data_IF_939325830337
#
_entry.id   IF_939325830337
#
_cell.length_a   1.000
_cell.length_b   1.000
_cell.length_c   1.000
_cell.angle_alpha   90.00
_cell.angle_beta   90.00
_cell.angle_gamma   90.00
#
_symmetry.space_group_name_H-M   'P 1'
#
loop_
_entity.id
_entity.type
_entity.pdbx_description
1 polymer ?
#
# COMPACT_ATOMS: atom_id res chain seq x y z
N UNK A 1 21.12 14.38 -3.26
CA UNK A 1 20.26 12.83 -2.71
C UNK A 1 18.51 13.23 -2.35
N UNK A 2 17.54 13.18 -2.87
CA UNK A 2 16.00 13.47 -2.76
C UNK A 2 15.48 12.63 -3.48
N UNK A 3 15.52 11.58 -3.99
CA UNK A 3 15.10 10.93 -4.86
C UNK A 3 13.86 9.98 -4.15
N UNK A 4 14.43 9.42 -2.76
CA UNK A 4 13.26 8.60 -2.01
C UNK A 4 12.05 9.26 -1.74
N UNK A 5 12.12 10.43 -0.91
CA UNK A 5 10.73 11.29 -0.46
C UNK A 5 9.68 11.59 -1.49
N UNK A 6 10.29 11.96 -2.83
CA UNK A 6 9.65 12.30 -4.09
C UNK A 6 8.59 10.74 -4.37
N UNK A 7 9.47 9.79 -4.52
CA UNK A 7 8.99 8.27 -4.68
C UNK A 7 7.69 8.04 -3.90
N UNK A 8 8.23 8.00 -2.31
CA UNK A 8 7.12 7.88 -1.14
C UNK A 8 5.91 8.37 -1.92
N UNK A 9 5.98 9.61 -1.66
CA UNK A 9 4.62 10.30 -2.03
C UNK A 9 4.10 10.29 -2.80
N UNK A 10 4.45 10.04 -4.05
CA UNK A 10 3.77 9.53 -5.65
C UNK A 10 3.36 7.91 -5.43
N UNK A 11 3.82 6.72 -4.96
CA UNK A 11 3.10 5.60 -4.43
C UNK A 11 2.00 5.94 -3.08
N UNK A 12 2.38 6.50 -2.23
CA UNK A 12 0.96 7.29 -1.19
C UNK A 12 0.44 7.40 -2.21
N UNK A 13 0.50 8.67 -3.02
CA UNK A 13 -0.88 9.38 -4.07
C UNK A 13 -1.45 8.51 -4.89
N UNK A 14 -0.49 7.58 -5.29
CA UNK A 14 -1.40 6.35 -6.33
C UNK A 14 -1.90 5.26 -5.41
N UNK A 15 -1.54 4.76 -4.34
CA UNK A 15 -1.98 4.11 -3.31
C UNK A 15 -3.68 5.01 -2.77
N UNK A 16 -3.85 5.80 -2.68
CA UNK A 16 -4.72 6.48 -1.88
C UNK A 16 -5.50 6.78 -3.32
N UNK A 17 -6.03 6.92 -4.48
CA UNK A 17 -6.58 7.02 -5.33
C UNK A 17 -6.66 4.91 -5.52
N UNK A 18 -5.87 4.23 -5.88
CA UNK A 18 -6.36 2.73 -5.72
C UNK A 18 -7.26 2.55 -4.66
N UNK A 19 -6.68 2.97 -3.59
CA UNK A 19 -7.62 2.50 -2.35
C UNK A 19 -9.25 3.45 -2.62
N UNK A 20 -8.96 4.77 -3.18
CA UNK A 20 -10.76 5.24 -3.55
C UNK A 20 -11.61 4.63 -4.97
N UNK A 21 -10.48 4.36 -5.51
CA UNK A 21 -11.34 3.64 -6.24
C UNK A 21 -11.76 2.23 -6.30
N UNK A 22 -11.52 1.32 -5.02
CA UNK A 22 -11.83 0.18 -4.67
C UNK A 22 -13.74 0.24 -3.43
N UNK A 23 -12.73 1.52 -2.75
CA UNK A 23 -13.46 1.78 -1.61
C UNK A 23 -14.77 2.50 -1.73
N UNK A 24 -15.91 2.10 -2.83
CA UNK A 24 -16.83 2.46 -3.30
C UNK A 24 -18.15 3.06 -2.00
N UNK A 25 -17.97 3.20 -0.61
CA UNK A 25 -19.00 3.50 0.28
C UNK A 25 -17.81 4.53 1.50
N UNK A 26 -16.98 5.42 0.88
CA UNK A 26 -15.94 6.33 1.67
C UNK A 26 -17.07 7.25 2.39
N UNK A 27 -17.31 7.28 3.36
CA UNK A 27 -17.78 8.27 4.24
C UNK A 27 -17.45 9.86 3.81
N UNK A 28 -18.44 10.63 3.35
CA UNK A 28 -17.91 11.75 2.82
C UNK A 28 -17.15 12.61 4.32
N UNK A 29 -15.92 12.81 4.68
CA UNK A 29 -15.01 13.44 5.95
C UNK A 29 -14.67 12.45 6.45
N UNK A 30 -14.45 11.17 6.44
CA UNK A 30 -13.14 10.88 6.63
C UNK A 30 -11.81 10.80 5.73
N UNK A 31 -10.75 12.26 6.47
CA UNK A 31 -9.75 12.29 6.21
C UNK A 31 -8.62 10.92 6.42
N UNK A 32 -8.09 10.68 5.15
CA UNK A 32 -7.54 9.42 4.66
C UNK A 32 -5.96 9.85 5.42
N UNK A 33 -6.08 9.10 6.59
CA UNK A 33 -4.14 9.46 7.27
C UNK A 33 -3.99 8.03 6.77
N UNK A 34 -2.71 8.24 6.45
CA UNK A 34 -1.71 7.50 5.62
C UNK A 34 -1.18 6.54 6.73
N UNK A 35 -0.96 7.44 8.15
CA UNK A 35 -0.22 6.22 8.60
C UNK A 35 -1.53 5.40 9.79
N UNK A 36 -2.74 6.01 9.67
CA UNK A 36 -3.40 5.45 10.17
C UNK A 36 -4.03 3.68 9.72
N UNK A 37 -4.29 2.96 11.07
CA UNK A 37 -4.56 1.30 10.37
C UNK A 37 -5.90 1.22 9.08
N UNK A 38 -5.47 0.53 8.41
CA UNK A 38 -6.90 1.27 7.19
C UNK A 38 -8.27 0.47 7.98
N UNK A 39 -8.33 -0.87 8.89
CA UNK A 39 -8.97 -0.87 9.66
C UNK A 39 -9.49 -0.17 11.02
N UNK A 40 -8.78 0.75 10.99
CA UNK A 40 -9.30 1.67 11.73
C UNK A 40 -10.16 3.26 10.99
N UNK A 41 -10.09 2.94 9.63
CA UNK A 41 -10.65 3.93 9.02
C UNK A 41 -11.77 3.36 8.22
N UNK A 42 -11.76 1.99 8.87
CA UNK A 42 -13.32 1.21 8.00
C UNK A 42 -12.81 0.71 7.08
N UNK A 43 -11.82 -0.18 6.59
CA UNK A 43 -11.45 -0.30 5.07
C UNK A 43 -11.89 -2.55 5.72
N UNK A 44 -12.83 -3.04 5.04
CA UNK A 44 -12.96 -4.56 5.62
C UNK A 44 -12.08 -5.04 4.52
N UNK A 45 -12.13 -6.43 4.86
CA UNK A 45 -10.96 -7.25 4.53
C UNK A 45 -11.39 -7.64 3.08
N UNK A 46 -12.18 -7.58 2.52
CA UNK A 46 -12.54 -8.16 1.56
C UNK A 46 -12.26 -6.87 0.14
N UNK A 47 -12.18 -5.20 0.89
CA UNK A 47 -11.50 -4.14 0.16
C UNK A 47 -10.28 -3.89 0.24
N UNK A 48 -9.58 -4.64 1.06
CA UNK A 48 -8.02 -4.92 1.57
C UNK A 48 -7.54 -5.51 0.29
N UNK A 49 -8.32 -6.95 0.27
CA UNK A 49 -8.09 -7.48 -0.54
C UNK A 49 -8.10 -7.37 -1.65
N UNK A 50 -8.74 -6.22 -2.64
CA UNK A 50 -8.97 -5.72 -3.82
C UNK A 50 -7.59 -4.94 -3.94
N UNK A 51 -7.78 -4.01 -2.80
CA UNK A 51 -6.57 -2.40 -3.09
C UNK A 51 -5.25 -3.73 -3.15
N UNK A 52 -4.99 -4.73 -2.67
CA UNK A 52 -4.09 -5.47 -2.38
C UNK A 52 -3.43 -6.16 -4.46
N UNK A 53 -4.54 -6.62 -4.24
CA UNK A 53 -4.36 -7.14 -5.77
C UNK A 53 -3.91 -6.24 -7.17
N UNK A 54 -5.07 -5.18 -6.80
CA UNK A 54 -4.57 -3.97 -7.67
C UNK A 54 -3.40 -3.57 -7.77
N UNK A 55 -2.76 -3.28 -6.69
CA UNK A 55 -1.52 -2.82 -6.15
C UNK A 55 -0.28 -4.06 -6.27
N UNK A 56 -0.82 -4.77 -6.15
CA UNK A 56 0.55 -6.28 -6.99
C UNK A 56 0.14 -6.33 -8.55
N UNK A 57 -1.13 -6.40 -8.93
CA UNK A 57 -0.82 -5.86 -10.16
C UNK A 57 -0.11 -4.40 -11.17
N UNK A 58 -0.19 -3.16 -10.26
CA UNK A 58 0.14 -2.21 -10.76
C UNK A 58 1.34 -1.95 -10.53
N UNK A 59 2.33 -2.40 -9.53
CA UNK A 59 3.89 -2.26 -9.05
C UNK A 59 4.46 -4.13 -9.38
N UNK A 60 3.62 -4.87 -10.22
CA UNK A 60 3.85 -6.03 -10.05
C UNK A 60 4.47 -7.16 -9.26
N UNK A 61 4.09 -6.94 -7.73
CA UNK A 61 4.18 -7.40 -6.28
C UNK A 61 3.72 -8.68 -6.41
N UNK A 62 4.24 -9.53 -6.47
CA UNK A 62 3.48 -10.93 -5.69
C UNK A 62 3.49 -11.33 -4.29
N UNK A 63 2.04 -10.67 -4.00
CA UNK A 63 1.94 -10.95 -2.64
C UNK A 63 1.80 -12.10 -1.84
N UNK A 64 1.84 -13.42 -3.06
CA UNK A 64 1.18 -14.52 -2.38
C UNK A 64 2.50 -15.45 -1.54
N UNK A 65 3.76 -14.86 -1.62
CA UNK A 65 4.82 -15.68 -1.43
C UNK A 65 4.93 -15.76 0.37
N UNK A 66 4.76 -14.99 0.82
CA UNK A 66 4.81 -14.41 2.59
C UNK A 66 4.03 -13.65 3.44
N UNK A 67 3.63 -12.49 2.43
CA UNK A 67 2.94 -11.34 3.15
C UNK A 67 1.87 -11.36 3.87
N UNK A 68 1.87 -11.77 4.78
CA UNK A 68 0.41 -11.47 6.02
C UNK A 68 0.43 -10.43 6.16
N UNK A 69 -0.11 -9.59 5.32
CA UNK A 69 -0.85 -8.15 5.43
C UNK A 69 -1.93 -7.77 6.56
N UNK A 70 -1.60 -7.86 7.75
CA UNK A 70 -3.03 -8.24 8.82
C UNK A 70 -3.68 -6.73 8.51
N UNK A 71 -4.74 -6.86 8.68
CA UNK A 71 -5.34 -5.60 8.75
C UNK A 71 -5.22 -4.56 9.67
N UNK A 72 -4.22 -4.51 10.31
CA UNK A 72 -3.54 -3.34 10.97
C UNK A 72 -2.74 -2.80 10.40
N UNK A 73 -2.55 -2.81 8.57
CA UNK A 73 -1.37 -2.03 7.61
C UNK A 73 -2.20 -0.82 7.50
N UNK A 74 -0.75 0.63 7.43
CA UNK A 74 -1.55 1.41 7.01
C UNK A 74 -1.11 1.83 5.63
N UNK A 75 -1.61 2.78 4.70
CA UNK A 75 -0.75 3.13 3.61
C UNK A 75 0.56 3.54 3.27
N UNK A 76 1.10 4.11 4.41
CA UNK A 76 2.53 4.06 4.44
C UNK A 76 3.66 3.00 4.60
N UNK A 77 2.70 1.92 5.28
CA UNK A 77 3.24 0.65 5.71
C UNK A 77 3.33 0.00 4.44
N UNK A 78 2.22 0.59 3.55
CA UNK A 78 2.15 -0.55 2.07
C UNK A 78 3.15 0.17 1.27
N UNK A 79 3.12 1.68 1.52
CA UNK A 79 3.87 1.99 0.46
C UNK A 79 5.26 2.07 0.61
N UNK A 80 5.80 1.67 2.01
CA UNK A 80 7.09 1.21 2.32
C UNK A 80 7.54 0.35 1.55
N UNK A 81 6.62 -1.01 1.58
CA UNK A 81 6.98 -2.37 1.13
C UNK A 81 6.65 -2.60 -0.58
N UNK A 82 5.77 -1.66 -0.83
CA UNK A 82 6.20 -1.18 -2.19
C UNK A 82 7.51 -0.43 -3.22
N UNK A 83 7.96 0.09 -2.53
CA UNK A 83 9.65 0.84 -2.43
C UNK A 83 10.09 0.25 -2.20
N UNK A 84 10.40 -0.89 -0.93
CA UNK A 84 11.06 -2.09 -0.80
C UNK A 84 11.23 -3.35 -2.19
N UNK A 85 9.94 -3.29 -2.96
CA UNK A 85 10.17 -4.39 -3.46
C UNK A 85 10.41 -3.63 -5.05
N UNK A 86 10.20 -2.78 -5.43
CA UNK A 86 9.72 -2.23 -6.73
C UNK A 86 11.58 -1.50 -6.61
N UNK A 87 12.01 -1.27 -5.86
CA UNK A 87 13.24 -0.92 -5.70
C UNK A 87 14.47 -1.85 -5.67
N UNK A 88 13.89 -3.15 -6.02
CA UNK A 88 14.76 -4.39 -6.67
C UNK A 88 14.81 -5.47 -5.82
N UNK A 89 15.30 -6.72 -6.24
CA UNK A 89 16.03 -7.74 -5.72
C UNK A 89 17.75 -7.36 -5.87
N UNK A 90 17.45 -6.32 -4.49
CA UNK A 90 19.27 -6.13 -4.42
C UNK A 90 19.25 -6.29 -3.09
N UNK A 91 18.53 -7.06 -2.24
CA UNK A 91 19.16 -7.09 -0.25
C UNK A 91 18.86 -8.28 -0.08
N UNK A 92 19.29 -9.67 -1.18
CA UNK A 92 19.54 -11.05 -0.75
C UNK A 92 20.78 -11.06 -1.78
N UNK A 93 21.74 -11.57 -0.50
CA UNK A 93 23.32 -12.19 -1.04
C UNK A 93 23.87 -11.11 -1.75
N UNK A 94 24.91 -10.55 -0.15
CA UNK A 94 26.25 -10.29 -0.09
C UNK A 94 26.65 -9.95 1.40
N UNK A 95 26.49 -10.75 2.25
CA UNK A 95 27.89 -10.89 3.55
C UNK A 95 27.20 -12.15 4.06
#
# INVERSE_FOLDING_TARGET
MVTGRTELEHVLTRLEMLLNDVWDQRPAGVAMSATAPLVSLGVDSLTLALLLDNVGREFHIDWTADTRLGGAISLRSLADLVLRRDGGPAAAAEA
#
